data_IF_934311700715
#
_entry.id   IF_934311700715
#
_cell.length_a   1.000
_cell.length_b   1.000
_cell.length_c   1.000
_cell.angle_alpha   90.00
_cell.angle_beta   90.00
_cell.angle_gamma   90.00
#
_symmetry.space_group_name_H-M   'P 1'
#
loop_
_entity.id
_entity.type
_entity.pdbx_description
1 polymer ?
#
# COMPACT_ATOMS: atom_id res chain seq x y z
N UNK A 1 -21.19 -43.72 -8.72
CA UNK A 1 -20.51 -42.64 -8.70
C UNK A 1 -19.85 -42.03 -7.61
N UNK A 2 -18.97 -41.88 -6.91
CA UNK A 2 -17.78 -41.28 -6.14
C UNK A 2 -17.58 -39.82 -6.44
N UNK A 3 -18.11 -39.27 -6.03
CA UNK A 3 -17.71 -37.51 -6.16
C UNK A 3 -16.38 -37.19 -5.61
N UNK A 4 -14.93 -37.35 -5.96
CA UNK A 4 -14.07 -37.21 -5.27
C UNK A 4 -13.92 -35.10 -5.39
N UNK A 5 -14.01 -34.80 -4.35
CA UNK A 5 -14.39 -33.22 -4.43
C UNK A 5 -12.58 -32.97 -3.79
N UNK A 6 -12.08 -32.22 -4.66
CA UNK A 6 -10.72 -31.81 -4.99
C UNK A 6 -10.78 -30.61 -3.73
N UNK A 7 -10.28 -30.73 -2.45
CA UNK A 7 -10.26 -29.89 -1.82
C UNK A 7 -8.88 -29.14 -1.92
N UNK A 8 -8.75 -28.31 -3.11
CA UNK A 8 -7.95 -27.23 -3.02
C UNK A 8 -7.24 -26.23 -1.95
N UNK A 9 -6.38 -26.69 -0.85
CA UNK A 9 -5.62 -26.01 -0.19
C UNK A 9 -5.58 -24.81 -0.65
N UNK A 10 -6.18 -24.00 -0.04
CA UNK A 10 -5.83 -22.23 0.13
C UNK A 10 -5.46 -22.15 1.17
N UNK A 11 -4.02 -22.01 0.94
CA UNK A 11 -2.77 -21.22 2.34
C UNK A 11 -3.96 -19.96 2.71
N UNK A 12 -3.22 -20.09 4.06
CA UNK A 12 -3.84 -18.84 4.58
C UNK A 12 -2.86 -17.57 4.73
N UNK A 13 -3.79 -16.58 3.85
CA UNK A 13 -2.74 -15.44 3.85
C UNK A 13 -1.57 -15.08 5.03
N UNK A 14 -0.67 -14.79 4.41
CA UNK A 14 0.29 -13.89 5.63
C UNK A 14 0.05 -12.61 6.46
N UNK A 15 -0.06 -12.70 7.65
CA UNK A 15 0.36 -11.34 8.73
C UNK A 15 1.21 -10.58 8.20
N UNK A 16 0.32 -8.66 7.56
CA UNK A 16 1.59 -8.22 7.39
C UNK A 16 2.76 -7.51 8.46
N UNK A 17 2.04 -7.62 9.47
CA UNK A 17 2.92 -7.18 10.60
C UNK A 17 4.05 -8.07 10.71
N UNK A 18 4.57 -8.82 9.86
CA UNK A 18 5.56 -9.81 9.74
C UNK A 18 6.49 -9.04 8.37
N UNK A 19 6.13 -8.06 7.82
CA UNK A 19 6.92 -7.28 6.74
C UNK A 19 8.11 -6.30 7.67
N UNK A 20 7.78 -5.90 8.71
CA UNK A 20 8.44 -5.37 10.22
C UNK A 20 8.71 -5.77 11.26
N UNK A 21 9.95 -5.71 11.93
CA UNK A 21 10.26 -6.01 13.11
C UNK A 21 9.35 -5.08 14.03
N UNK A 22 8.87 -5.81 14.99
CA UNK A 22 7.49 -5.00 16.07
C UNK A 22 8.05 -3.84 16.52
N UNK A 23 9.40 -3.28 17.15
CA UNK A 23 9.46 -2.27 17.47
C UNK A 23 8.96 -0.80 16.42
N UNK A 24 9.55 -1.03 14.31
CA UNK A 24 9.01 -0.37 13.87
C UNK A 24 8.02 -0.37 13.63
N UNK A 25 7.16 -1.62 13.36
CA UNK A 25 5.43 -1.56 13.40
C UNK A 25 4.28 -0.54 14.55
N UNK A 26 5.73 -0.96 15.80
CA UNK A 26 4.53 -0.19 16.95
C UNK A 26 5.03 1.51 16.79
N UNK A 27 5.92 1.94 16.36
CA UNK A 27 6.29 3.44 15.74
C UNK A 27 5.39 3.96 14.96
N UNK A 28 4.78 3.20 13.53
CA UNK A 28 4.29 3.51 12.82
C UNK A 28 2.79 3.86 12.99
N UNK A 29 2.55 2.87 13.81
CA UNK A 29 0.80 2.74 14.81
C UNK A 29 1.02 4.46 15.55
N UNK A 30 2.07 4.35 16.27
CA UNK A 30 1.90 5.12 17.61
C UNK A 30 1.71 6.91 17.03
N UNK A 31 2.54 6.62 15.81
CA UNK A 31 2.66 8.20 15.02
C UNK A 31 1.15 8.48 14.10
N UNK A 32 0.38 6.97 13.50
CA UNK A 32 -0.71 7.52 12.98
C UNK A 32 -1.74 7.30 13.94
N UNK A 33 -2.16 6.87 14.57
CA UNK A 33 -2.79 6.92 15.80
C UNK A 33 -3.26 8.23 16.68
N UNK A 34 -1.94 9.12 16.93
CA UNK A 34 -1.36 10.46 17.20
C UNK A 34 -2.13 11.17 16.32
N UNK A 35 -1.24 11.41 14.69
CA UNK A 35 -1.19 12.65 14.33
C UNK A 35 -2.92 12.60 13.34
N UNK A 36 -3.66 11.22 13.30
CA UNK A 36 -5.12 10.87 12.92
C UNK A 36 -6.12 11.08 13.89
N UNK A 37 -5.99 10.98 15.55
CA UNK A 37 -6.99 10.96 16.67
C UNK A 37 -7.54 9.58 15.98
N UNK A 38 -7.00 8.67 15.76
CA UNK A 38 -7.96 7.41 16.19
C UNK A 38 -7.66 6.86 16.75
N UNK A 39 -8.46 5.24 17.28
CA UNK A 39 -7.84 4.12 17.89
C UNK A 39 -6.87 3.21 17.11
N UNK A 40 -6.06 3.08 18.44
CA UNK A 40 -4.77 2.23 18.14
C UNK A 40 -5.12 0.82 16.95
N UNK A 41 -6.25 0.02 17.60
CA UNK A 41 -6.92 -0.84 16.35
C UNK A 41 -7.04 -0.80 15.59
N UNK A 42 -7.81 0.65 15.15
CA UNK A 42 -7.90 0.99 13.79
C UNK A 42 -6.34 1.38 13.03
N UNK A 43 -5.66 2.22 14.06
CA UNK A 43 -4.48 2.83 13.00
C UNK A 43 -3.35 0.93 12.98
N UNK A 44 -3.62 0.00 14.02
CA UNK A 44 -2.76 -1.24 13.64
C UNK A 44 -3.21 -1.79 12.18
N UNK A 45 -4.42 -1.67 11.88
CA UNK A 45 -5.14 -1.90 10.29
C UNK A 45 -5.00 -0.99 9.55
N UNK A 46 -4.68 -0.45 9.40
CA UNK A 46 -4.09 1.15 8.60
C UNK A 46 -2.94 1.10 8.27
N UNK A 47 -1.71 0.80 8.74
CA UNK A 47 -0.94 0.21 9.00
C UNK A 47 -0.09 -0.91 8.93
N UNK A 48 -0.96 -2.06 8.82
CA UNK A 48 -0.57 -3.12 7.67
C UNK A 48 -0.67 -3.21 6.90
N UNK A 49 -1.91 -2.38 6.07
CA UNK A 49 -2.31 -2.39 5.08
C UNK A 49 -1.30 -1.11 4.06
N UNK A 50 -0.84 -0.15 4.85
CA UNK A 50 0.20 0.46 4.09
C UNK A 50 1.91 -0.52 4.25
N UNK A 51 1.68 -1.01 5.03
CA UNK A 51 2.66 -2.15 4.48
C UNK A 51 2.85 -3.35 3.86
N UNK A 52 1.36 -3.43 2.98
CA UNK A 52 1.23 -4.55 1.99
C UNK A 52 1.16 -3.79 0.57
N UNK A 53 0.94 -2.58 1.17
CA UNK A 53 1.34 -1.29 0.08
C UNK A 53 3.08 -0.92 -0.79
N UNK A 54 3.72 -0.78 0.25
CA UNK A 54 5.06 -0.96 0.46
C UNK A 54 5.85 -2.17 -0.22
N UNK A 55 5.21 -3.38 0.34
CA UNK A 55 5.48 -4.71 -0.26
C UNK A 55 5.41 -4.95 -1.96
N UNK A 56 3.64 -4.33 -1.89
CA UNK A 56 3.84 -4.39 -3.17
C UNK A 56 3.87 -3.37 -4.60
N UNK A 57 4.56 -2.21 -3.74
CA UNK A 57 5.35 -1.73 -4.64
C UNK A 57 6.98 -2.20 -5.18
N UNK A 58 7.40 -2.00 -4.14
CA UNK A 58 8.61 -3.00 -4.03
C UNK A 58 8.73 -4.05 -5.16
N UNK A 59 8.20 -4.97 -5.11
CA UNK A 59 7.59 -6.32 -5.81
C UNK A 59 7.53 -6.05 -7.43
N UNK A 60 6.60 -5.32 -7.89
CA UNK A 60 6.88 -4.40 -8.79
C UNK A 60 7.41 -3.34 -9.37
N UNK A 61 8.43 -2.68 -8.71
CA UNK A 61 9.01 -1.48 -8.95
C UNK A 61 10.04 -1.31 -10.45
N UNK A 62 10.52 -3.02 -10.91
CA UNK A 62 11.39 -2.88 -11.67
C UNK A 62 10.52 -3.36 -13.02
N UNK A 63 9.12 -3.91 -12.73
CA UNK A 63 8.07 -4.33 -13.93
C UNK A 63 7.91 -3.39 -14.82
N UNK A 64 8.04 -3.41 -16.30
CA UNK A 64 7.98 -2.43 -17.26
C UNK A 64 6.63 -2.39 -17.55
N UNK A 65 5.85 -3.34 -17.10
CA UNK A 65 4.19 -3.52 -17.47
C UNK A 65 3.31 -4.03 -16.67
N UNK A 66 4.18 -3.34 -15.60
CA UNK A 66 3.66 -2.80 -14.21
C UNK A 66 2.98 -1.70 -14.11
N UNK A 67 1.72 -1.03 -13.83
CA UNK A 67 1.14 0.21 -13.73
C UNK A 67 0.89 0.63 -14.79
N UNK A 68 0.63 1.88 -15.29
CA UNK A 68 0.05 3.28 -16.16
C UNK A 68 0.76 4.03 -16.62
N UNK A 69 1.12 3.94 -17.88
CA UNK A 69 1.81 5.07 -18.54
C UNK A 69 1.58 6.45 -18.33
N UNK A 70 2.79 6.96 -17.84
CA UNK A 70 2.36 8.45 -17.06
C UNK A 70 3.48 9.61 -18.56
N UNK A 71 2.28 10.61 -18.62
CA UNK A 71 2.34 11.76 -19.73
C UNK A 71 3.73 12.28 -19.80
N UNK A 72 4.71 12.03 -19.11
CA UNK A 72 6.32 12.14 -18.82
C UNK A 72 6.80 10.56 -19.51
N UNK A 73 6.04 9.40 -19.84
CA UNK A 73 6.75 8.61 -20.41
C UNK A 73 7.04 7.44 -19.27
N UNK A 74 6.86 7.85 -17.94
CA UNK A 74 7.58 7.14 -16.95
C UNK A 74 6.39 6.14 -16.72
N UNK A 75 6.01 5.07 -15.50
CA UNK A 75 4.85 3.97 -15.53
C UNK A 75 4.63 4.42 -14.11
N UNK A 76 3.49 5.11 -13.69
CA UNK A 76 3.02 4.93 -12.45
C UNK A 76 2.46 3.69 -12.09
N UNK A 77 2.83 3.55 -10.77
CA UNK A 77 2.84 2.59 -9.86
C UNK A 77 1.69 1.99 -9.17
N UNK A 78 1.42 1.11 -8.22
CA UNK A 78 0.06 1.37 -7.26
C UNK A 78 -0.13 2.49 -6.67
N UNK A 79 -0.94 2.78 -6.67
CA UNK A 79 -1.55 3.90 -5.83
C UNK A 79 -2.16 3.55 -4.40
N UNK A 80 -2.89 4.01 -3.44
CA UNK A 80 -3.20 4.08 -2.30
C UNK A 80 -4.44 5.01 -2.40
N UNK A 81 -5.99 4.00 -1.59
CA UNK A 81 -6.86 4.73 -1.33
C UNK A 81 -6.88 5.84 0.00
N UNK A 82 -7.61 6.39 0.05
CA UNK A 82 -7.52 7.56 1.25
C UNK A 82 -7.15 7.37 2.43
N UNK A 83 -7.51 6.14 3.33
CA UNK A 83 -7.36 5.90 4.11
C UNK A 83 -5.55 5.00 4.65
N UNK A 84 -5.00 4.46 3.04
CA UNK A 84 -3.96 3.98 3.52
C UNK A 84 -2.85 5.37 3.08
N UNK A 85 -3.71 6.00 2.00
CA UNK A 85 -2.45 7.64 1.49
C UNK A 85 -2.06 8.19 2.83
N UNK A 86 -3.25 8.73 3.72
CA UNK A 86 -3.40 9.35 5.03
C UNK A 86 -2.10 8.49 6.08
N UNK A 87 -2.03 7.38 6.30
CA UNK A 87 -0.71 6.25 6.80
C UNK A 87 0.08 7.06 6.20
N UNK A 88 0.04 6.53 4.73
CA UNK A 88 1.33 7.02 4.21
C UNK A 88 1.90 8.97 4.65
N UNK A 89 1.14 9.59 4.69
CA UNK A 89 1.44 10.96 4.57
C UNK A 89 1.74 11.22 6.36
N UNK A 90 0.91 10.25 7.30
CA UNK A 90 2.07 10.44 9.05
C UNK A 90 2.95 10.41 8.51
N UNK A 91 3.26 9.05 8.09
CA UNK A 91 4.79 8.49 8.42
C UNK A 91 5.52 8.87 7.94
N UNK A 92 5.78 9.58 6.93
CA UNK A 92 6.63 10.31 6.08
C UNK A 92 7.56 11.40 6.89
N UNK A 93 6.60 11.79 7.73
CA UNK A 93 7.14 12.84 8.63
C UNK A 93 7.84 12.74 10.20
N UNK A 94 7.34 11.16 10.29
CA UNK A 94 8.36 10.57 11.09
C UNK A 94 9.69 9.38 10.57
N UNK A 95 10.78 10.14 9.92
CA UNK A 95 11.33 9.74 8.96
C UNK A 95 12.71 8.25 9.17
N UNK A 96 13.02 8.25 11.07
CA UNK A 96 13.34 6.96 10.86
C UNK A 96 12.29 5.70 11.04
N UNK A 97 11.39 5.56 11.92
CA UNK A 97 10.66 4.54 11.25
C UNK A 97 10.17 4.28 10.27
N UNK A 98 10.19 5.30 9.39
CA UNK A 98 9.61 5.45 8.12
C UNK A 98 10.72 4.54 7.27
N UNK A 99 12.14 5.07 7.45
CA UNK A 99 13.19 4.41 6.54
C UNK A 99 13.43 3.07 6.85
N UNK A 100 13.11 2.69 8.09
CA UNK A 100 13.42 1.55 8.83
C UNK A 100 12.55 0.40 8.15
N UNK A 101 11.57 0.67 7.87
CA UNK A 101 10.28 -0.28 7.19
C UNK A 101 10.35 -0.12 5.76
N UNK A 102 10.69 0.96 4.99
CA UNK A 102 11.30 0.86 3.97
C UNK A 102 12.49 -0.06 3.24
N UNK A 103 13.51 -0.13 4.22
CA UNK A 103 14.62 -0.58 4.03
C UNK A 103 14.00 -2.58 4.37
N UNK A 104 13.53 -2.16 5.16
CA UNK A 104 12.60 -4.06 5.45
C UNK A 104 11.89 -4.81 4.56
N UNK A 105 10.89 -3.76 3.70
CA UNK A 105 10.46 -4.04 3.02
C UNK A 105 10.87 -3.83 1.42
N UNK A 106 11.56 -2.96 1.03
CA UNK A 106 11.99 -2.82 -0.52
C UNK A 106 13.26 -2.67 -0.63
N UNK A 107 14.33 -3.01 0.52
CA UNK A 107 15.54 -3.37 0.22
C UNK A 107 16.57 -1.90 0.22
N UNK A 108 15.66 -0.72 0.08
CA UNK A 108 15.71 1.06 0.14
C UNK A 108 14.48 1.98 0.16
N UNK A 109 14.96 3.31 -0.04
CA UNK A 109 14.46 3.67 0.57
C UNK A 109 12.57 4.65 -0.76
N UNK A 110 11.69 3.76 0.02
CA UNK A 110 10.33 4.30 -1.25
C UNK A 110 9.98 5.92 -1.30
N UNK A 111 10.36 6.45 -2.24
CA UNK A 111 10.48 8.31 -2.42
C UNK A 111 8.58 8.04 -2.59
N UNK A 112 7.94 8.87 -1.89
CA UNK A 112 6.36 9.42 -1.95
C UNK A 112 6.90 10.08 -3.04
N UNK A 113 6.04 9.88 -4.55
CA UNK A 113 5.87 11.01 -5.69
C UNK A 113 4.55 10.95 -5.67
N UNK A 114 3.97 12.46 -5.72
CA UNK A 114 2.82 12.86 -6.29
C UNK A 114 2.24 12.81 -7.21
N UNK A 115 1.55 11.99 -7.48
CA UNK A 115 1.29 11.86 -9.04
C UNK A 115 -0.72 11.35 -9.24
N UNK A 116 -0.96 12.67 -10.11
CA UNK A 116 -2.48 12.88 -10.73
C UNK A 116 -2.58 11.67 -12.05
N UNK A 117 -3.29 11.02 -12.52
CA UNK A 117 -3.80 10.06 -13.41
C UNK A 117 -5.04 10.32 -13.45
N UNK A 118 -5.39 10.09 -14.74
CA UNK A 118 -7.00 10.00 -15.26
C UNK A 118 -7.03 8.62 -14.93
N UNK A 119 -6.44 7.30 -14.40
CA UNK A 119 -6.93 6.36 -13.76
C UNK A 119 -7.25 6.16 -12.55
N UNK A 120 -6.67 7.70 -11.64
CA UNK A 120 -6.93 7.41 -10.41
C UNK A 120 -7.99 8.14 -10.43
N UNK A 121 -8.27 9.43 -11.33
CA UNK A 121 -10.16 9.91 -11.07
C UNK A 121 -11.18 8.93 -11.28
N UNK A 122 -10.92 7.89 -12.22
CA UNK A 122 -11.51 6.78 -12.88
C UNK A 122 -11.89 5.71 -11.96
N UNK A 123 -10.98 5.24 -10.99
CA UNK A 123 -10.46 4.50 -10.03
C UNK A 123 -10.05 2.77 -10.45
N UNK A 124 -9.99 2.72 -12.07
CA UNK A 124 -8.94 2.03 -12.54
C UNK A 124 -7.78 1.25 -12.22
N UNK A 125 -7.07 2.99 -11.59
CA UNK A 125 -5.59 2.45 -10.74
C UNK A 125 -5.72 2.02 -9.68
N UNK A 126 -6.92 1.89 -9.12
CA UNK A 126 -7.01 1.12 -7.43
C UNK A 126 -7.39 -0.37 -7.97
N UNK A 127 -8.08 -0.86 -9.15
CA UNK A 127 -8.14 -2.27 -9.67
C UNK A 127 -6.27 -2.78 -9.62
N UNK A 128 -5.72 -1.81 -10.26
CA UNK A 128 -4.23 -2.71 -10.99
C UNK A 128 -3.31 -3.08 -9.18
N UNK A 129 -3.58 -1.89 -8.51
CA UNK A 129 -3.52 -2.07 -6.97
C UNK A 129 -3.10 -3.10 -6.42
N UNK A 130 -4.81 -3.56 -6.22
CA UNK A 130 -5.56 -4.73 -5.65
C UNK A 130 -4.49 -5.56 -6.24
N UNK A 131 -4.70 -6.07 -7.46
CA UNK A 131 -4.00 -7.12 -7.82
C UNK A 131 -2.58 -7.17 -7.36
N UNK A 132 -2.29 -6.20 -7.74
CA UNK A 132 -0.61 -6.63 -7.02
C UNK A 132 -0.30 -6.52 -5.52
N UNK A 133 -1.11 -6.33 -4.56
CA UNK A 133 -1.72 -6.23 -3.31
C UNK A 133 -1.75 -7.78 -2.90
N UNK A 134 -2.48 -8.32 -3.70
CA UNK A 134 -3.56 -9.83 -3.93
C UNK A 134 -1.89 -11.07 -4.20
N UNK A 135 -1.03 -10.47 -5.03
CA UNK A 135 -0.47 -11.36 -5.18
C UNK A 135 0.90 -11.32 -4.19
N UNK A 136 0.76 -10.53 -3.18
CA UNK A 136 1.91 -10.23 -2.24
C UNK A 136 2.03 -11.62 -1.57
N UNK A 137 0.54 -12.26 -1.17
CA UNK A 137 0.50 -13.04 -0.59
C UNK A 137 -0.39 -13.09 1.07
N UNK A 138 -0.09 -11.48 1.31
CA UNK A 138 -0.01 -11.21 2.77
C UNK A 138 -1.84 -11.24 2.63
N UNK A 139 -2.40 -10.75 3.71
CA UNK A 139 -3.99 -10.45 4.07
C UNK A 139 -3.87 -8.75 3.87
N UNK A 140 -4.93 -8.91 2.70
CA UNK A 140 -5.65 -7.32 2.40
C UNK A 140 -6.93 -7.77 2.56
N UNK A 141 -7.22 -6.31 3.54
CA UNK A 141 -8.04 -5.86 4.40
C UNK A 141 -9.04 -4.83 3.32
N UNK A 142 -10.02 -5.57 2.98
CA UNK A 142 -10.80 -4.54 1.91
C UNK A 142 -11.88 -3.66 2.23
N UNK A 143 -12.08 -3.32 3.61
CA UNK A 143 -12.45 -1.85 4.04
C UNK A 143 -11.85 -0.85 4.07
N UNK A 144 -9.76 -0.72 4.09
CA UNK A 144 -9.20 0.49 3.69
C UNK A 144 -8.74 0.30 2.12
N UNK A 145 -9.96 -0.39 1.01
CA UNK A 145 -9.21 -0.23 -0.41
C UNK A 145 -10.96 -0.39 -0.25
N UNK A 146 -11.94 0.03 -0.44
CA UNK A 146 -12.64 0.30 -1.13
C UNK A 146 -13.14 1.81 -1.36
N UNK A 147 -13.41 2.44 -2.31
CA UNK A 147 -13.11 3.69 -2.70
C UNK A 147 -12.16 3.86 -3.87
N UNK A 148 -12.23 5.25 -3.88
CA UNK A 148 -11.36 6.11 -5.63
C UNK A 148 -10.00 5.79 -4.81
N UNK A 149 -9.06 6.31 -5.65
CA UNK A 149 -7.61 6.63 -5.46
C UNK A 149 -7.87 7.82 -5.15
N UNK A 150 -7.06 8.37 -4.07
CA UNK A 150 -6.93 9.77 -4.02
C UNK A 150 -5.42 10.11 -4.27
N UNK A 151 -5.74 11.23 -5.18
CA UNK A 151 -4.22 12.02 -5.70
C UNK A 151 -4.49 13.64 -4.64
N UNK A 152 -3.07 13.49 -4.27
CA UNK A 152 -2.51 14.85 -3.18
C UNK A 152 -2.13 15.99 -3.90
N UNK A 153 -2.24 15.73 -5.12
CA UNK A 153 -1.78 16.53 -6.26
C UNK A 153 -3.14 17.38 -6.69
N UNK A 154 -2.97 19.05 -6.56
CA UNK A 154 -3.97 19.72 -6.83
C UNK A 154 -3.99 19.73 -8.54
N UNK A 155 -5.15 19.87 -9.04
CA UNK A 155 -5.27 19.45 -11.01
C UNK A 155 -3.99 20.05 -11.43
N UNK A 156 -3.27 21.33 -11.06
CA UNK A 156 -1.49 21.21 -11.75
C UNK A 156 -0.42 21.91 -10.99
N UNK A 157 0.16 21.11 -10.27
CA UNK A 157 1.10 21.05 -9.50
C UNK A 157 2.28 21.95 -10.21
N UNK A 158 2.46 21.85 -11.31
CA UNK A 158 3.30 22.40 -12.13
C UNK A 158 4.58 21.97 -12.84
N UNK A 159 4.56 21.25 -13.28
CA UNK A 159 5.43 20.81 -14.64
C UNK A 159 5.97 19.86 -15.25
#
# INVERSE_FOLDING_TARGET
MTITADQSTRTAAADPRTLVDPETFGQLVDYFAADQHVTRTYAERAVEQFCVFLKAHAENVDNPEFGMPLPDGSIGRVVPTLPVDAVWHSVLQHTVPYAAACEQIAEGFVHHIPILTEGMMDGTAVAFTLAALHQTGYRVDMEFWAGEAESCCPPNPGN
#
